data_IF_996664653733
#
_entry.id   IF_996664653733
#
_cell.length_a   1.000
_cell.length_b   1.000
_cell.length_c   1.000
_cell.angle_alpha   90.00
_cell.angle_beta   90.00
_cell.angle_gamma   90.00
#
_symmetry.space_group_name_H-M   'P 1'
#
loop_
_entity.id
_entity.type
_entity.pdbx_description
1 polymer ?
#
# COMPACT_ATOMS: atom_id res chain seq x y z
N UNK A 1 29.65 9.14 8.53
CA UNK A 1 29.01 9.18 7.84
C UNK A 1 27.74 8.95 8.51
N UNK A 2 26.72 9.92 8.96
CA UNK A 2 25.66 9.01 9.57
C UNK A 2 25.05 8.78 8.00
N UNK A 3 24.65 7.63 7.98
CA UNK A 3 23.60 7.06 7.73
C UNK A 3 22.02 7.75 8.40
N UNK A 4 22.11 8.29 8.48
CA UNK A 4 20.36 8.97 8.98
C UNK A 4 19.36 8.75 8.52
N UNK A 5 18.49 7.45 8.89
CA UNK A 5 17.29 7.28 8.26
C UNK A 5 16.16 8.39 8.52
N UNK A 6 16.58 9.31 7.43
CA UNK A 6 14.87 10.29 7.51
C UNK A 6 13.75 9.64 7.69
N UNK A 7 13.36 10.35 9.22
CA UNK A 7 12.12 9.30 9.46
C UNK A 7 11.05 10.36 8.96
N UNK A 8 9.68 9.82 8.58
CA UNK A 8 9.00 10.47 7.75
C UNK A 8 7.60 10.81 8.67
N UNK A 9 7.12 12.22 8.45
CA UNK A 9 5.95 13.23 9.37
C UNK A 9 4.98 11.69 9.79
N UNK A 10 4.74 12.02 11.15
CA UNK A 10 4.16 11.17 11.84
C UNK A 10 2.57 11.42 11.23
N UNK A 11 1.67 10.51 10.68
CA UNK A 11 0.36 10.23 10.09
C UNK A 11 -0.86 11.10 10.75
N UNK A 12 -1.39 12.06 9.82
CA UNK A 12 -2.91 12.44 10.55
C UNK A 12 -4.43 12.01 9.32
N UNK A 13 -4.90 12.55 10.35
CA UNK A 13 -6.52 12.39 9.60
C UNK A 13 -6.33 13.33 8.40
N UNK A 14 -6.85 12.32 7.38
CA UNK A 14 -6.66 13.28 5.99
C UNK A 14 -6.07 12.94 5.00
N UNK A 15 -4.54 12.46 5.36
CA UNK A 15 -3.51 11.88 4.68
C UNK A 15 -3.81 10.55 4.14
N UNK A 16 -3.51 10.85 2.85
CA UNK A 16 -3.74 9.48 1.43
C UNK A 16 -2.76 8.95 1.61
N UNK A 17 -2.96 7.49 2.41
CA UNK A 17 -2.46 6.20 2.43
C UNK A 17 -2.64 4.96 0.98
N UNK A 18 -1.39 4.57 0.50
CA UNK A 18 -1.45 3.37 -0.92
C UNK A 18 -1.18 2.03 -0.41
N UNK A 19 -2.22 1.10 -0.90
CA UNK A 19 -2.46 -0.04 -0.27
C UNK A 19 -1.59 -0.48 -1.72
N UNK A 20 -1.00 -1.67 -1.62
CA UNK A 20 -0.15 -2.76 -2.47
C UNK A 20 0.38 -4.00 -2.10
N UNK A 21 0.73 -4.72 -2.74
CA UNK A 21 0.77 -6.40 -2.47
C UNK A 21 2.26 -6.93 -2.84
N UNK A 22 2.94 -6.30 -2.30
CA UNK A 22 4.13 -6.68 -2.48
C UNK A 22 4.77 -8.03 -2.65
N UNK A 23 3.92 -9.26 -2.48
CA UNK A 23 4.46 -10.45 -2.10
C UNK A 23 3.40 -11.46 -2.31
N UNK A 24 2.78 -12.09 -1.44
CA UNK A 24 1.71 -13.40 -1.74
C UNK A 24 0.06 -12.68 -2.57
N UNK A 25 -0.23 -13.44 -2.94
CA UNK A 25 -1.57 -12.80 -3.33
C UNK A 25 -2.85 -12.79 -2.66
N UNK A 26 -3.83 -11.81 -2.87
CA UNK A 26 -4.37 -11.59 -2.00
C UNK A 26 -5.33 -13.24 -1.51
N UNK A 27 -5.49 -13.53 -0.54
CA UNK A 27 -6.48 -15.05 -0.31
C UNK A 27 -8.03 -15.31 0.11
N UNK A 28 -7.91 -13.71 0.98
CA UNK A 28 -10.03 -13.08 1.53
C UNK A 28 -9.53 -11.97 0.91
N UNK A 29 -10.16 -11.41 0.22
CA UNK A 29 -10.70 -10.08 -0.83
C UNK A 29 -11.49 -9.28 0.86
N UNK A 30 -12.40 -10.24 1.25
CA UNK A 30 -13.39 -9.01 2.14
C UNK A 30 -12.66 -8.93 3.61
N UNK A 31 -11.39 -9.45 3.72
CA UNK A 31 -10.58 -9.14 4.79
C UNK A 31 -9.73 -7.75 4.53
N UNK A 32 -9.20 -7.83 3.22
CA UNK A 32 -8.73 -6.26 2.79
C UNK A 32 -9.74 -5.45 3.01
N UNK A 33 -10.94 -5.69 2.16
CA UNK A 33 -12.08 -4.71 2.83
C UNK A 33 -12.44 -4.11 3.98
N UNK A 34 -12.14 -5.27 5.02
CA UNK A 34 -12.84 -4.77 6.26
C UNK A 34 -11.38 -3.82 6.75
N UNK A 35 -10.16 -4.22 6.65
CA UNK A 35 -8.86 -3.47 7.06
C UNK A 35 -9.23 -2.05 6.23
N UNK A 36 -9.46 -1.71 5.29
CA UNK A 36 -9.28 -0.46 4.60
C UNK A 36 -10.49 0.43 5.25
N UNK A 37 -11.55 -0.53 5.88
CA UNK A 37 -12.79 0.60 6.57
C UNK A 37 -12.43 0.98 7.89
N UNK A 38 -11.08 0.12 8.33
CA UNK A 38 -10.69 0.79 9.70
C UNK A 38 -9.75 1.75 9.43
N UNK A 39 -9.15 1.68 8.45
CA UNK A 39 -8.32 2.95 8.65
C UNK A 39 -9.46 4.22 8.00
N UNK A 40 -10.08 4.00 7.25
CA UNK A 40 -11.10 5.44 6.38
C UNK A 40 -12.50 5.85 7.82
N UNK A 41 -12.46 4.61 8.26
CA UNK A 41 -13.37 5.42 9.71
C UNK A 41 -12.25 5.84 10.50
N UNK A 42 -11.36 5.25 10.72
CA UNK A 42 -9.85 6.68 11.21
C UNK A 42 -9.33 8.33 11.07
N UNK A 43 -10.30 8.27 9.69
CA UNK A 43 -9.97 9.46 8.88
C UNK A 43 -9.08 9.24 7.51
N UNK A 44 -8.33 8.13 7.80
CA UNK A 44 -7.68 8.01 6.08
C UNK A 44 -8.32 7.96 4.75
N UNK A 45 -7.66 8.59 3.95
CA UNK A 45 -7.71 8.19 2.47
C UNK A 45 -7.20 7.11 2.29
N UNK A 46 -7.76 6.29 1.36
CA UNK A 46 -6.73 4.90 1.25
C UNK A 46 -6.99 4.85 -0.26
N UNK A 47 -5.75 4.84 -1.22
CA UNK A 47 -5.71 4.16 -2.37
C UNK A 47 -5.20 2.60 -2.77
N UNK A 48 -6.14 2.16 -3.82
CA UNK A 48 -5.52 0.78 -3.78
C UNK A 48 -4.73 0.66 -5.45
N UNK A 49 -3.36 0.40 -5.36
CA UNK A 49 -2.56 0.15 -6.08
C UNK A 49 -3.47 -0.91 -7.52
N UNK A 50 -3.14 -0.52 -8.26
CA UNK A 50 -3.52 -1.53 -10.36
C UNK A 50 -2.83 -2.71 -9.66
N UNK A 51 -3.97 -3.45 -9.94
CA UNK A 51 -3.67 -5.17 -9.89
C UNK A 51 -3.40 -5.62 -8.54
N UNK A 52 -3.93 -4.75 -7.71
CA UNK A 52 -3.80 -5.39 -6.39
C UNK A 52 -4.75 -7.03 -6.23
N UNK A 53 -5.49 -7.05 -7.09
CA UNK A 53 -5.94 -8.76 -7.29
C UNK A 53 -5.23 -9.65 -8.20
N UNK A 54 -3.74 -8.80 -8.74
CA UNK A 54 -3.09 -9.91 -9.40
C UNK A 54 -2.74 -11.76 -9.31
N UNK A 55 -2.89 -12.20 -9.51
CA UNK A 55 -1.91 -13.01 -9.27
C UNK A 55 -1.19 -14.22 -10.57
N UNK A 56 -0.01 -14.47 -9.79
CA UNK A 56 1.23 -14.94 -10.62
C UNK A 56 1.26 -16.25 -9.44
N UNK A 57 0.76 -17.45 -9.61
CA UNK A 57 0.66 -18.23 -8.45
C UNK A 57 0.49 -18.00 -7.38
N UNK A 58 1.29 -18.46 -6.33
CA UNK A 58 1.25 -17.70 -4.98
C UNK A 58 1.70 -16.34 -4.71
N UNK A 59 1.84 -15.44 -6.06
CA UNK A 59 2.53 -14.00 -5.83
C UNK A 59 1.48 -13.29 -6.61
N UNK A 60 1.07 -11.73 -5.80
CA UNK A 60 0.67 -11.15 -6.11
C UNK A 60 0.78 -10.32 -7.49
N UNK A 61 0.87 -11.09 -8.57
CA UNK A 61 1.34 -10.88 -9.94
C UNK A 61 2.91 -10.86 -10.28
N UNK A 62 3.18 -10.83 -11.72
CA UNK A 62 4.93 -10.29 -11.73
C UNK A 62 5.88 -9.78 -10.82
N UNK A 63 7.22 -9.61 -10.58
CA UNK A 63 8.40 -8.84 -9.97
C UNK A 63 7.96 -7.14 -10.43
N UNK A 64 7.66 -7.74 -11.82
CA UNK A 64 7.98 -5.99 -12.32
C UNK A 64 6.56 -5.16 -11.97
N UNK A 65 5.31 -6.35 -11.87
CA UNK A 65 4.05 -5.74 -11.38
C UNK A 65 3.93 -5.41 -9.74
N UNK A 66 4.72 -5.99 -9.12
CA UNK A 66 4.82 -5.80 -7.49
C UNK A 66 5.65 -4.58 -7.38
N UNK A 67 6.53 -4.77 -7.90
CA UNK A 67 7.86 -2.98 -7.89
C UNK A 67 7.15 -1.86 -8.62
N UNK A 68 6.43 -2.45 -9.44
CA UNK A 68 5.59 -0.81 -10.02
C UNK A 68 4.43 -0.36 -9.13
N UNK A 69 3.87 -1.48 -7.99
CA UNK A 69 2.82 -0.99 -7.17
C UNK A 69 3.74 0.17 -6.37
N UNK A 70 4.32 -0.57 -5.66
CA UNK A 70 5.41 0.07 -4.94
C UNK A 70 6.37 1.55 -5.03
N UNK A 71 6.55 1.29 -6.25
CA UNK A 71 7.13 2.59 -7.43
C UNK A 71 5.95 3.52 -7.30
N UNK A 72 5.13 3.45 -7.65
CA UNK A 72 3.71 4.43 -8.01
C UNK A 72 3.60 4.71 -6.63
N UNK A 73 3.36 3.96 -5.39
CA UNK A 73 2.84 4.64 -3.93
C UNK A 73 4.03 5.56 -3.34
N UNK A 74 5.27 4.98 -3.90
CA UNK A 74 6.78 5.70 -2.93
C UNK A 74 6.50 7.44 -3.74
N UNK A 75 6.36 7.38 -5.44
CA UNK A 75 6.48 8.69 -6.22
C UNK A 75 5.71 10.02 -5.92
N UNK A 76 4.37 8.59 -5.48
CA UNK A 76 2.69 9.74 -5.50
C UNK A 76 3.50 10.91 -4.15
N UNK A 77 3.16 12.36 -4.31
CA UNK A 77 3.82 13.28 -4.02
C UNK A 77 2.55 13.47 -2.77
N UNK A 78 1.41 13.13 -3.23
CA UNK A 78 0.17 12.81 -1.89
C UNK A 78 0.13 11.86 -1.06
N UNK A 79 0.84 10.81 -1.39
CA UNK A 79 1.53 9.63 -0.53
C UNK A 79 1.84 9.74 0.61
N UNK A 80 1.22 9.50 1.67
CA UNK A 80 1.47 10.00 3.12
C UNK A 80 1.98 8.75 3.97
N UNK A 81 1.92 7.76 3.53
CA UNK A 81 2.10 6.05 4.15
C UNK A 81 1.90 4.99 3.60
N UNK A 82 2.68 3.78 3.21
CA UNK A 82 2.73 2.34 2.29
C UNK A 82 1.87 1.77 3.36
N UNK A 83 0.77 0.94 2.68
CA UNK A 83 0.41 -0.33 3.53
C UNK A 83 0.33 -1.51 2.60
N UNK A 84 1.24 -2.54 3.17
CA UNK A 84 1.14 -4.17 2.65
C UNK A 84 0.09 -4.89 3.18
N UNK A 85 -0.78 -5.27 2.02
CA UNK A 85 -1.72 -6.51 2.03
C UNK A 85 -1.05 -8.01 2.00
#
# INVERSE_FOLDING_TARGET
MTLSCQLPPPLRPGDCLHVVVPSGTLREPDALHRGIEIWRSRGYEIELSSGVEARWGYLAGKDCDRRRQLATALKDPGCRGVLCA
#
